data_IF_261367406213
#
_entry.id   IF_261367406213
#
_cell.length_a   1.000
_cell.length_b   1.000
_cell.length_c   1.000
_cell.angle_alpha   90.00
_cell.angle_beta   90.00
_cell.angle_gamma   90.00
#
_symmetry.space_group_name_H-M   'P 1'
#
loop_
_entity.id
_entity.type
_entity.pdbx_description
1 polymer ?
#
# COMPACT_ATOMS: atom_id res chain seq x y z
N UNK A 1 -4.55 12.32 4.87
CA UNK A 1 -3.27 12.89 4.22
C UNK A 1 -2.72 14.17 3.91
N UNK A 2 -2.12 14.80 3.85
CA UNK A 2 -2.60 16.22 3.68
C UNK A 2 -1.58 16.29 2.20
N UNK A 3 -3.02 17.05 0.91
CA UNK A 3 -2.66 17.06 -0.70
C UNK A 3 -2.23 18.38 -1.14
N UNK A 4 -1.42 18.80 -0.95
CA UNK A 4 -0.42 20.10 -1.65
C UNK A 4 -0.92 20.52 -2.70
N UNK A 5 -1.44 19.96 -3.60
CA UNK A 5 -1.96 20.39 -4.99
C UNK A 5 -2.89 19.23 -5.40
N UNK A 6 -4.04 19.74 -6.11
CA UNK A 6 -5.08 18.35 -6.52
C UNK A 6 -4.64 18.21 -7.48
N UNK A 7 -3.69 18.65 -8.31
CA UNK A 7 -3.12 17.57 -9.28
C UNK A 7 -1.97 16.72 -8.80
N UNK A 8 -1.76 16.50 -7.08
CA UNK A 8 -1.32 15.11 -6.81
C UNK A 8 -2.32 14.44 -6.44
N UNK A 9 -3.61 14.77 -6.12
CA UNK A 9 -4.59 13.97 -6.02
C UNK A 9 -4.96 12.57 -6.60
N UNK A 10 -5.20 11.89 -6.17
CA UNK A 10 -5.18 10.57 -7.08
C UNK A 10 -7.20 9.92 -7.07
N UNK A 11 -7.64 9.41 -7.76
CA UNK A 11 -8.64 8.85 -8.04
C UNK A 11 -8.40 7.63 -7.23
N UNK A 12 -10.05 7.76 -6.64
CA UNK A 12 -10.37 6.93 -5.49
C UNK A 12 -10.29 5.12 -5.95
N UNK A 13 -10.84 4.71 -6.81
CA UNK A 13 -10.77 3.22 -7.41
C UNK A 13 -9.72 3.07 -7.90
N UNK A 14 -8.56 4.07 -8.75
CA UNK A 14 -7.08 3.74 -8.54
C UNK A 14 -5.94 3.84 -7.49
N UNK A 15 -6.31 4.73 -6.41
CA UNK A 15 -5.67 4.50 -5.22
C UNK A 15 -6.01 3.17 -4.72
N UNK A 16 -7.32 2.41 -4.43
CA UNK A 16 -7.62 1.12 -3.92
C UNK A 16 -7.02 0.23 -4.90
N UNK A 17 -6.86 0.25 -6.29
CA UNK A 17 -6.38 -0.58 -7.16
C UNK A 17 -4.84 -0.48 -6.62
N UNK A 18 -4.11 0.41 -6.76
CA UNK A 18 -2.39 0.09 -6.45
C UNK A 18 -2.54 -0.52 -4.93
N UNK A 19 -2.83 0.13 -3.73
CA UNK A 19 -3.50 -0.81 -2.55
C UNK A 19 -3.40 -2.21 -2.59
N UNK A 20 -4.20 -2.86 -3.62
CA UNK A 20 -4.37 -3.80 -3.71
C UNK A 20 -3.28 -4.28 -4.37
N UNK A 21 -2.60 -3.62 -5.53
CA UNK A 21 -1.63 -4.35 -5.85
C UNK A 21 -0.84 -4.50 -5.42
N UNK A 22 0.07 -3.57 -4.19
CA UNK A 22 0.53 -3.85 -2.98
C UNK A 22 0.41 -4.62 -2.31
N UNK A 23 -0.52 -5.17 -1.81
CA UNK A 23 -1.25 -5.82 -0.24
C UNK A 23 -0.20 -5.97 0.90
N UNK A 24 0.68 -4.93 0.81
CA UNK A 24 1.16 -4.85 2.00
C UNK A 24 1.75 -3.29 2.89
N UNK A 25 1.05 -3.19 3.75
CA UNK A 25 1.15 -1.84 4.86
C UNK A 25 1.72 -2.02 6.12
N UNK A 26 1.20 -0.39 6.40
CA UNK A 26 1.45 -0.48 7.85
C UNK A 26 0.08 -0.07 8.54
N UNK A 27 -0.29 -1.08 9.65
CA UNK A 27 -1.59 -0.81 10.42
C UNK A 27 -1.27 -0.04 11.76
N UNK A 28 -2.28 1.16 11.94
CA UNK A 28 -1.65 1.59 12.91
C UNK A 28 -3.18 2.18 13.75
N UNK A 29 -3.10 2.18 14.93
CA UNK A 29 -3.94 2.53 16.01
C UNK A 29 -3.53 3.32 17.17
N UNK A 30 -4.58 4.18 17.85
CA UNK A 30 -4.13 4.62 18.85
C UNK A 30 -4.62 4.17 20.16
N UNK A 31 -3.67 3.62 20.61
CA UNK A 31 -3.58 2.98 22.36
C UNK A 31 -3.22 4.17 23.26
N UNK A 32 -4.10 3.72 24.29
CA UNK A 32 -3.69 4.23 26.11
C UNK A 32 -2.16 5.16 26.11
N UNK A 33 -1.34 4.43 25.22
CA UNK A 33 0.00 4.77 25.54
C UNK A 33 0.90 5.48 24.38
N UNK A 34 -0.18 5.69 23.10
CA UNK A 34 -0.21 6.44 22.34
C UNK A 34 0.15 5.35 20.99
N UNK A 35 0.06 5.85 19.62
CA UNK A 35 0.06 5.04 18.35
C UNK A 35 0.86 3.53 18.52
N UNK A 36 0.63 2.25 17.95
CA UNK A 36 0.37 1.10 18.30
C UNK A 36 0.92 1.53 16.85
N UNK A 37 1.66 0.31 16.28
CA UNK A 37 1.92 -0.02 14.31
C UNK A 37 2.14 -1.42 14.24
N UNK A 38 1.86 -1.56 13.47
CA UNK A 38 2.46 -3.30 12.82
C UNK A 38 2.58 -3.19 11.55
N UNK A 39 3.11 -3.96 10.54
CA UNK A 39 3.21 -4.29 9.28
C UNK A 39 2.46 -5.58 8.93
N UNK A 40 1.77 -5.45 7.88
CA UNK A 40 0.82 -6.56 7.69
C UNK A 40 0.78 -6.94 6.09
N UNK A 41 0.22 -7.92 5.55
CA UNK A 41 -0.39 -8.18 4.44
C UNK A 41 -1.69 -7.84 4.31
N UNK A 42 -2.04 -7.58 3.48
CA UNK A 42 -3.74 -7.29 3.30
C UNK A 42 -4.58 -8.10 1.96
N UNK A 43 -5.67 -8.14 1.59
CA UNK A 43 -6.31 -8.01 0.50
C UNK A 43 -7.59 -6.70 0.69
N UNK A 44 -7.71 -6.00 -0.31
CA UNK A 44 -9.06 -5.37 -0.62
C UNK A 44 -10.47 -6.24 -1.49
N UNK A 45 -11.42 -6.39 -0.63
CA UNK A 45 -12.93 -6.91 -0.90
C UNK A 45 -13.54 -5.79 -1.58
N UNK A 46 -14.10 -5.81 -2.40
CA UNK A 46 -15.35 -4.56 -3.24
C UNK A 46 -16.46 -5.49 -3.21
N UNK A 47 -17.65 -4.56 -3.08
CA UNK A 47 -18.46 -5.27 -2.99
C UNK A 47 -19.69 -3.40 -3.15
N UNK A 48 -20.04 -3.43 -5.04
CA UNK A 48 -20.41 -2.23 -5.08
C UNK A 48 -19.24 -1.26 -5.07
N UNK A 49 -19.93 0.14 -4.27
CA UNK A 49 -18.77 1.09 -3.93
C UNK A 49 -18.17 1.05 -2.41
N UNK A 50 -18.61 -0.17 -1.83
CA UNK A 50 -17.77 -0.37 -0.37
C UNK A 50 -16.61 -0.80 -0.62
N UNK A 51 -15.54 -0.75 0.31
CA UNK A 51 -14.15 -1.58 0.33
C UNK A 51 -14.37 -1.75 1.99
N UNK A 52 -13.57 -3.32 1.22
CA UNK A 52 -13.03 -3.68 3.24
C UNK A 52 -11.44 -3.90 3.31
N UNK A 53 -10.53 -4.23 3.93
CA UNK A 53 -9.62 -4.53 3.99
C UNK A 53 -9.51 -5.77 5.38
N UNK A 54 -9.17 -6.96 4.38
CA UNK A 54 -8.99 -7.83 5.76
C UNK A 54 -7.30 -8.48 5.85
N UNK A 55 -7.10 -8.30 7.06
CA UNK A 55 -5.66 -8.74 7.24
C UNK A 55 -6.02 -9.58 8.52
N UNK A 56 -4.56 -10.36 9.31
CA UNK A 56 -4.33 -10.61 10.43
C UNK A 56 -3.34 -10.28 10.78
N UNK A 57 -3.22 -10.15 12.74
CA UNK A 57 -2.17 -10.70 13.11
C UNK A 57 -1.83 -11.87 14.29
N UNK A 58 -1.24 -12.04 14.84
CA UNK A 58 -0.60 -12.90 15.94
C UNK A 58 -1.96 -12.46 17.19
N UNK A 59 -2.20 -13.39 17.73
CA UNK A 59 -2.79 -13.14 18.56
C UNK A 59 -2.92 -12.25 20.17
N UNK A 60 -1.54 -12.14 19.80
CA UNK A 60 -0.68 -11.67 21.29
C UNK A 60 -0.54 -10.19 20.83
N UNK A 61 -0.71 -9.86 19.27
CA UNK A 61 -0.70 -8.38 19.35
C UNK A 61 -1.69 -7.05 19.50
N UNK A 62 -0.76 -6.27 20.10
CA UNK A 62 -1.95 -5.29 20.77
C UNK A 62 -2.91 -4.59 20.39
N UNK A 63 -2.58 -4.31 19.17
CA UNK A 63 -3.87 -3.75 18.18
C UNK A 63 -4.56 -4.72 18.00
N UNK A 64 -4.89 -5.81 17.99
CA UNK A 64 -6.38 -7.11 18.11
C UNK A 64 -6.69 -6.75 19.40
N UNK A 65 -6.58 -6.16 20.41
CA UNK A 65 -6.97 -5.57 21.41
C UNK A 65 -7.50 -4.49 21.18
N UNK A 66 -7.40 -3.61 20.47
CA UNK A 66 -8.35 -2.41 19.92
C UNK A 66 -8.93 -2.54 18.36
N UNK A 67 -9.26 -3.89 18.16
CA UNK A 67 -9.95 -4.19 16.81
C UNK A 67 -11.12 -4.47 17.83
N UNK A 68 -12.07 -3.65 17.93
CA UNK A 68 -13.79 -3.87 18.68
C UNK A 68 -14.79 -3.08 18.11
N UNK A 69 -14.69 -2.96 16.23
CA UNK A 69 -15.78 -2.56 16.01
C UNK A 69 -15.91 -1.08 15.56
N UNK A 70 -15.77 -0.11 16.74
CA UNK A 70 -15.65 1.13 16.68
C UNK A 70 -14.49 1.82 16.83
N UNK A 71 -13.37 1.88 17.01
CA UNK A 71 -12.13 2.33 16.90
C UNK A 71 -11.57 1.79 15.50
N UNK A 72 -11.91 3.33 14.81
CA UNK A 72 -10.66 3.47 13.34
C UNK A 72 -9.40 3.46 13.63
N UNK A 73 -8.83 2.54 12.67
CA UNK A 73 -7.15 2.23 11.67
C UNK A 73 -7.22 2.92 11.10
N UNK A 74 -5.40 3.53 11.06
CA UNK A 74 -5.54 3.51 9.94
C UNK A 74 -4.02 2.80 8.86
N UNK A 75 -4.69 2.37 7.81
CA UNK A 75 -3.56 1.36 6.76
C UNK A 75 -3.06 2.27 5.90
N UNK A 76 -1.27 2.45 6.15
CA UNK A 76 -0.43 3.37 5.28
C UNK A 76 -0.10 2.15 3.95
N UNK A 77 -0.42 2.33 2.72
CA UNK A 77 0.17 1.67 1.91
C UNK A 77 1.06 2.54 1.13
N UNK A 78 2.43 2.58 0.80
CA UNK A 78 3.28 3.31 0.12
C UNK A 78 3.46 2.59 -1.44
N UNK A 79 4.40 3.23 -2.48
CA UNK A 79 4.55 2.84 -3.20
C UNK A 79 6.51 3.10 -3.38
N UNK A 80 7.13 2.90 -4.68
CA UNK A 80 8.78 3.30 -4.99
C UNK A 80 8.32 4.93 -4.35
N UNK A 81 9.45 5.43 -4.32
CA UNK A 81 10.05 6.65 -3.99
C UNK A 81 11.61 7.30 -4.26
N UNK A 82 11.76 8.46 -4.72
CA UNK A 82 12.86 8.88 -4.93
C UNK A 82 13.23 10.37 -4.65
N UNK A 83 14.20 11.11 -4.12
CA UNK A 83 14.53 11.99 -3.94
C UNK A 83 14.84 12.74 -5.14
N UNK A 84 14.64 13.77 -5.59
CA UNK A 84 14.76 14.87 -6.11
C UNK A 84 16.08 16.28 -6.38
N UNK A 85 17.39 15.94 -6.92
CA UNK A 85 18.47 17.03 -5.93
C UNK A 85 17.40 18.25 -7.04
N UNK A 86 18.05 19.36 -6.57
CA UNK A 86 17.68 20.84 -7.23
C UNK A 86 18.25 20.88 -8.80
N UNK A 87 19.47 20.45 -9.10
CA UNK A 87 20.67 20.44 -10.10
C UNK A 87 20.20 19.62 -10.93
N UNK A 88 18.87 19.02 -10.83
CA UNK A 88 18.74 18.08 -12.13
C UNK A 88 17.22 18.63 -12.71
N UNK A 89 17.23 19.88 -12.45
CA UNK A 89 15.96 20.78 -13.38
C UNK A 89 16.64 21.25 -14.19
N UNK A 90 15.99 21.63 -15.41
CA UNK A 90 16.66 22.22 -16.69
C UNK A 90 16.86 23.67 -16.64
N UNK A 91 15.41 24.34 -15.86
CA UNK A 91 15.56 25.66 -15.38
C UNK A 91 16.03 25.93 -13.70
N UNK A 92 16.19 27.27 -13.42
CA UNK A 92 16.94 28.11 -11.78
C UNK A 92 15.86 27.85 -11.29
N UNK A 93 16.23 27.97 -9.93
CA UNK A 93 15.38 28.38 -8.86
C UNK A 93 14.41 27.54 -8.62
N UNK A 94 14.68 26.18 -8.61
CA UNK A 94 14.07 24.90 -7.73
C UNK A 94 14.73 25.02 -6.38
N UNK A 95 13.97 24.03 -5.22
CA UNK A 95 13.73 23.17 -4.40
C UNK A 95 14.11 21.94 -4.46
N UNK A 96 15.05 20.94 -3.69
CA UNK A 96 15.14 19.68 -3.74
C UNK A 96 13.51 18.62 -3.17
N UNK A 97 13.36 17.98 -3.63
CA UNK A 97 12.28 16.83 -3.42
C UNK A 97 11.77 15.48 -3.06
N UNK A 98 10.91 15.17 -2.80
CA UNK A 98 10.63 13.61 -2.78
C UNK A 98 9.53 13.53 -3.88
N UNK A 99 9.52 12.60 -4.50
CA UNK A 99 8.63 11.51 -5.21
C UNK A 99 8.30 10.67 -4.78
N UNK A 100 6.84 10.65 -4.81
CA UNK A 100 6.23 9.03 -3.80
C UNK A 100 4.94 8.74 -4.57
N UNK A 101 4.24 7.75 -4.47
CA UNK A 101 2.70 7.53 -4.00
C UNK A 101 2.42 6.71 -2.67
N UNK A 102 1.05 7.37 -2.54
CA UNK A 102 0.75 6.76 -0.65
C UNK A 102 -0.49 6.68 -1.24
N UNK A 103 -1.49 5.73 -0.26
CA UNK A 103 -2.35 5.13 0.34
C UNK A 103 -2.92 5.25 1.51
N UNK A 104 -3.50 6.17 1.95
CA UNK A 104 -4.35 5.80 2.91
C UNK A 104 -5.49 5.26 3.46
N UNK A 105 -5.72 4.75 3.91
CA UNK A 105 -7.45 3.93 4.33
C UNK A 105 -7.63 3.86 5.75
N UNK A 106 -8.57 4.40 6.03
CA UNK A 106 -8.77 4.80 7.37
C UNK A 106 -10.79 3.88 7.46
N UNK A 107 -10.40 3.37 8.53
CA UNK A 107 -12.27 2.90 9.23
C UNK A 107 -12.17 2.34 10.49
N UNK A 108 -13.43 1.94 10.75
CA UNK A 108 -13.33 1.07 12.12
C UNK A 108 -12.96 -0.57 11.69
N UNK A 109 -12.21 -0.93 12.53
CA UNK A 109 -11.68 -2.51 12.67
C UNK A 109 -12.54 -3.68 13.62
N UNK A 110 -12.67 -4.48 12.98
CA UNK A 110 -13.62 -5.52 13.85
C UNK A 110 -12.62 -6.70 13.82
N UNK A 111 -13.13 -7.83 14.62
CA UNK A 111 -12.53 -9.23 14.71
C UNK A 111 -13.33 -9.89 14.21
N UNK A 112 -13.24 -10.61 12.65
CA UNK A 112 -13.61 -12.18 12.70
C UNK A 112 -13.43 -13.01 13.66
N UNK A 113 -15.09 -13.77 13.15
CA UNK A 113 -15.07 -15.45 14.20
C UNK A 113 -13.55 -16.15 13.33
N UNK A 114 -13.09 -16.81 14.59
CA UNK A 114 -11.90 -17.77 14.32
C UNK A 114 -12.20 -18.67 12.99
N UNK A 115 -13.34 -19.00 12.59
CA UNK A 115 -13.89 -19.68 11.59
C UNK A 115 -13.48 -19.36 10.14
N UNK A 116 -13.18 -17.88 10.11
CA UNK A 116 -12.75 -17.36 9.21
C UNK A 116 -11.12 -17.57 8.77
N UNK A 117 -10.09 -18.09 9.76
CA UNK A 117 -8.81 -17.93 9.53
C UNK A 117 -8.42 -19.00 8.76
N UNK A 118 -8.92 -19.57 8.05
CA UNK A 118 -8.90 -20.48 6.97
C UNK A 118 -8.76 -20.21 5.94
N UNK A 119 -10.24 -19.72 5.93
CA UNK A 119 -10.39 -19.39 4.76
C UNK A 119 -9.84 -17.67 4.30
N UNK A 120 -9.35 -16.96 4.77
CA UNK A 120 -8.80 -15.76 4.58
C UNK A 120 -7.04 -16.35 4.92
N UNK A 121 -6.69 -17.10 5.39
CA UNK A 121 -5.24 -17.67 4.85
C UNK A 121 -5.17 -17.90 3.73
N UNK A 122 -6.26 -19.05 3.03
CA UNK A 122 -5.94 -19.69 1.75
C UNK A 122 -6.53 -18.36 0.65
N UNK A 123 -6.88 -17.51 0.80
CA UNK A 123 -7.12 -16.11 -0.29
C UNK A 123 -6.44 -15.16 0.12
N UNK A 124 -5.55 -15.09 1.44
CA UNK A 124 -4.49 -14.04 1.12
C UNK A 124 -3.21 -14.69 0.30
N UNK A 125 -3.09 -16.26 0.60
CA UNK A 125 -1.71 -16.74 -0.02
C UNK A 125 -2.29 -16.63 -1.79
N UNK A 126 -3.53 -17.12 -2.10
CA UNK A 126 -3.95 -17.21 -3.51
C UNK A 126 -3.25 -15.88 -4.14
N UNK A 127 -3.52 -15.02 -3.07
CA UNK A 127 -3.33 -13.03 -3.60
C UNK A 127 -2.01 -13.32 -4.34
N UNK A 128 -1.15 -13.66 -3.53
CA UNK A 128 0.72 -13.17 -3.42
C UNK A 128 1.25 -14.78 -4.29
N UNK A 129 0.82 -15.56 -4.08
CA UNK A 129 1.38 -16.86 -4.74
C UNK A 129 0.77 -17.04 -6.25
N UNK A 130 -0.23 -16.21 -6.93
CA UNK A 130 -0.21 -16.04 -8.02
C UNK A 130 0.77 -15.29 -9.05
N UNK A 131 1.26 -14.31 -8.05
CA UNK A 131 2.16 -13.33 -9.02
C UNK A 131 3.57 -14.08 -8.62
N UNK A 132 4.14 -15.34 -8.36
CA UNK A 132 5.11 -15.96 -8.56
C UNK A 132 5.17 -17.19 -9.96
N UNK A 133 4.21 -16.72 -10.86
CA UNK A 133 4.61 -17.67 -11.69
C UNK A 133 5.64 -17.25 -12.75
N UNK A 134 6.42 -18.41 -13.12
CA UNK A 134 5.41 -20.04 -13.44
C UNK A 134 5.01 -21.24 -12.29
N UNK A 135 5.74 -20.93 -11.22
CA UNK A 135 5.45 -21.23 -10.30
C UNK A 135 4.13 -21.90 -9.75
N UNK A 136 4.30 -23.36 -9.30
CA UNK A 136 2.97 -23.69 -9.13
C UNK A 136 2.55 -22.95 -8.14
N UNK A 137 1.22 -22.49 -7.48
CA UNK A 137 0.92 -22.08 -6.50
C UNK A 137 1.37 -22.96 -5.15
N UNK A 138 1.52 -22.33 -4.14
CA UNK A 138 1.45 -23.23 -2.46
C UNK A 138 0.43 -22.91 -2.18
N UNK A 139 -0.31 -23.88 -1.23
CA UNK A 139 -1.67 -23.71 -0.46
C UNK A 139 -1.19 -24.19 1.43
N UNK A 140 -1.99 -23.85 1.54
CA UNK A 140 -2.37 -24.06 2.96
C UNK A 140 -2.27 -25.83 3.14
N UNK A 141 -3.19 -26.26 2.15
CA UNK A 141 -3.90 -28.24 1.90
C UNK A 141 -2.32 -28.59 1.89
N UNK A 142 -1.25 -27.79 1.81
CA UNK A 142 -0.07 -28.89 1.62
C UNK A 142 0.39 -29.27 2.64
N UNK A 143 0.49 -28.48 4.21
CA UNK A 143 0.91 -28.55 5.12
C UNK A 143 0.13 -29.61 5.85
N UNK A 144 1.04 -30.02 7.04
CA UNK A 144 0.61 -30.89 7.73
C UNK A 144 -0.67 -30.69 8.76
N UNK A 145 -1.93 -30.94 9.11
CA UNK A 145 -3.06 -30.92 9.59
C UNK A 145 -2.93 -30.01 10.98
N UNK A 146 -2.08 -30.81 12.04
CA UNK A 146 -2.00 -30.18 13.13
C UNK A 146 -0.57 -28.94 13.06
N UNK A 147 0.23 -29.07 12.04
CA UNK A 147 1.20 -27.58 12.28
C UNK A 147 -0.14 -26.44 11.90
N UNK A 148 -0.82 -26.62 10.99
CA UNK A 148 -1.60 -25.97 9.92
C UNK A 148 -2.84 -25.33 11.26
N UNK A 149 -3.26 -26.40 11.25
CA UNK A 149 -4.64 -26.00 13.09
C UNK A 149 -3.88 -24.55 13.93
N UNK A 150 -2.57 -25.55 14.52
CA UNK A 150 -1.78 -24.66 15.19
C UNK A 150 -1.56 -23.38 15.03
N UNK A 151 -0.83 -23.18 13.50
CA UNK A 151 -0.60 -21.66 12.80
C UNK A 151 -2.10 -20.86 12.92
N UNK A 152 -3.26 -21.47 12.58
CA UNK A 152 -4.51 -21.18 12.08
C UNK A 152 -5.13 -20.03 13.35
N UNK A 153 -4.80 -21.27 14.34
CA UNK A 153 -4.86 -20.67 15.89
C UNK A 153 -4.47 -19.71 16.74
N UNK A 154 -3.05 -19.37 16.04
CA UNK A 154 -2.18 -18.38 16.62
C UNK A 154 -2.01 -16.86 15.97
N UNK A 155 -3.37 -16.97 14.96
CA UNK A 155 -3.93 -15.92 14.50
C UNK A 155 -4.71 -15.45 14.84
N UNK A 156 -5.23 -13.60 14.61
CA UNK A 156 -6.56 -12.44 14.43
C UNK A 156 -7.21 -12.34 13.17
N UNK A 157 -7.68 -12.93 12.77
CA UNK A 157 -8.41 -12.34 11.49
C UNK A 157 -8.91 -10.67 11.44
N UNK A 158 -8.64 -10.03 11.28
CA UNK A 158 -9.24 -8.45 10.85
C UNK A 158 -10.08 -8.25 9.68
N UNK A 159 -10.82 -7.06 9.87
CA UNK A 159 -11.84 -6.23 9.02
C UNK A 159 -11.84 -4.88 9.41
N UNK A 160 -11.34 -4.35 8.33
CA UNK A 160 -11.44 -3.08 8.34
C UNK A 160 -12.91 -2.29 7.39
N UNK A 161 -13.77 -1.96 7.77
CA UNK A 161 -14.86 -1.11 7.15
C UNK A 161 -14.08 0.61 6.82
N UNK A 162 -13.92 0.18 5.35
CA UNK A 162 -13.30 1.48 4.31
C UNK A 162 -13.98 2.82 4.51
N UNK A 163 -13.72 3.52 5.43
CA UNK A 163 -14.75 4.86 5.34
C UNK A 163 -14.00 5.72 4.53
N UNK A 164 -12.77 6.03 4.78
CA UNK A 164 -12.17 7.15 4.04
C UNK A 164 -10.79 6.27 3.35
N UNK A 165 -10.54 6.89 1.59
CA UNK A 165 -9.85 6.48 1.04
C UNK A 165 -9.31 8.06 0.66
N UNK A 166 -7.64 8.22 1.04
CA UNK A 166 -7.00 9.44 0.62
C UNK A 166 -5.24 9.08 -0.32
N UNK A 167 -5.73 9.02 -1.44
CA UNK A 167 -4.38 8.64 -2.23
C UNK A 167 -3.30 9.99 -2.68
N UNK A 168 -2.29 9.57 -2.51
CA UNK A 168 -1.43 11.10 -3.27
C UNK A 168 -0.34 10.51 -3.94
N UNK A 169 -0.25 10.62 -5.80
CA UNK A 169 0.83 10.88 -6.51
C UNK A 169 1.78 11.77 -6.86
N UNK A 170 2.45 12.19 -5.80
CA UNK A 170 3.60 13.39 -5.85
C UNK A 170 4.59 13.07 -7.54
N UNK A 171 3.80 13.23 -8.05
CA UNK A 171 5.24 12.96 -9.67
C UNK A 171 5.54 13.79 -10.68
N UNK A 172 5.53 15.57 -9.95
CA UNK A 172 6.33 16.19 -10.45
C UNK A 172 4.98 16.68 -11.90
N UNK A 173 3.92 16.61 -11.83
CA UNK A 173 3.24 16.63 -12.56
C UNK A 173 2.62 18.48 -12.96
N UNK A 174 3.30 19.00 -12.13
CA UNK A 174 3.05 20.80 -12.02
C UNK A 174 4.14 21.41 -12.54
N UNK A 175 5.27 20.27 -12.94
CA UNK A 175 6.41 21.18 -13.87
C UNK A 175 6.33 21.00 -15.51
N UNK A 176 7.24 22.30 -15.68
CA UNK A 176 7.49 22.24 -17.33
C UNK A 176 7.81 20.47 -17.59
N UNK A 177 7.65 20.91 -18.91
CA UNK A 177 8.39 19.30 -19.88
C UNK A 177 9.94 19.28 -19.85
N UNK A 178 10.48 20.76 -20.23
CA UNK A 178 11.55 20.61 -20.04
C UNK A 178 12.42 20.15 -18.22
N UNK A 179 11.87 20.77 -17.04
CA UNK A 179 11.96 20.31 -16.00
C UNK A 179 11.77 18.48 -15.98
N UNK A 180 10.20 18.30 -16.73
CA UNK A 180 10.00 16.92 -15.95
C UNK A 180 11.42 15.57 -16.72
N UNK A 181 11.42 16.26 -18.17
CA UNK A 181 12.34 15.02 -18.81
C UNK A 181 13.62 15.37 -18.07
N UNK A 182 14.21 16.27 -17.86
CA UNK A 182 15.55 16.53 -17.03
C UNK A 182 15.80 15.40 -15.73
N UNK A 183 14.64 15.86 -15.19
CA UNK A 183 14.82 15.14 -13.93
C UNK A 183 14.40 13.65 -13.90
N UNK A 184 13.77 13.22 -15.31
CA UNK A 184 13.11 11.64 -15.39
C UNK A 184 14.78 11.10 -15.87
N UNK A 185 15.68 11.58 -16.92
CA UNK A 185 16.54 11.39 -17.20
C UNK A 185 17.89 10.99 -16.43
N UNK A 186 17.72 11.57 -14.98
CA UNK A 186 18.50 11.43 -13.93
C UNK A 186 17.84 10.51 -12.98
N UNK A 187 16.57 10.30 -12.66
CA UNK A 187 16.50 8.87 -11.89
C UNK A 187 16.48 7.93 -12.88
N UNK A 188 16.16 7.85 -13.96
CA UNK A 188 16.78 6.59 -14.85
C UNK A 188 18.00 5.90 -14.46
N UNK A 189 18.83 6.71 -14.35
CA UNK A 189 20.72 6.44 -14.34
C UNK A 189 20.82 6.10 -13.15
N UNK A 190 19.81 6.31 -12.08
CA UNK A 190 20.20 5.98 -10.70
C UNK A 190 20.69 4.77 -10.15
N UNK A 191 21.51 4.44 -9.43
CA UNK A 191 21.14 3.08 -8.54
C UNK A 191 19.83 2.42 -8.27
N UNK A 192 19.63 3.23 -7.50
CA UNK A 192 18.17 2.99 -6.86
C UNK A 192 17.24 2.34 -7.79
N UNK A 193 16.41 1.53 -7.15
CA UNK A 193 15.35 0.59 -8.08
C UNK A 193 14.17 1.71 -7.86
N UNK A 194 14.09 2.04 -6.88
CA UNK A 194 12.59 2.54 -6.62
C UNK A 194 12.54 4.06 -7.64
N UNK A 195 14.12 4.74 -7.46
CA UNK A 195 14.14 5.86 -8.42
C UNK A 195 14.13 5.27 -9.93
N UNK A 196 14.26 4.25 -10.53
CA UNK A 196 14.08 3.72 -11.78
C UNK A 196 12.24 3.31 -12.17
N UNK A 197 11.79 2.26 -11.24
CA UNK A 197 10.36 2.96 -11.07
C UNK A 197 9.48 4.20 -10.97
N UNK A 198 10.23 5.18 -10.30
CA UNK A 198 9.61 6.53 -10.51
C UNK A 198 9.47 6.96 -11.93
N UNK A 199 10.89 6.70 -12.48
CA UNK A 199 10.86 7.26 -13.72
C UNK A 199 10.44 6.99 -14.60
N UNK A 200 9.98 5.52 -14.85
CA UNK A 200 8.78 4.93 -15.13
C UNK A 200 7.86 5.02 -15.50
N UNK A 201 7.06 5.59 -14.14
CA UNK A 201 6.19 5.98 -13.71
C UNK A 201 6.18 7.49 -14.53
N UNK A 202 6.67 8.47 -14.68
CA UNK A 202 6.96 9.85 -14.71
C UNK A 202 6.74 9.35 -16.77
N UNK A 203 7.48 8.24 -16.98
CA UNK A 203 7.54 7.94 -18.51
C UNK A 203 6.10 8.29 -19.01
N UNK A 204 5.35 7.06 -18.49
CA UNK A 204 4.46 6.85 -18.31
C UNK A 204 2.91 7.86 -18.38
N UNK A 205 2.81 8.64 -17.78
CA UNK A 205 2.15 9.92 -17.37
C UNK A 205 2.42 10.99 -18.49
N UNK A 206 3.68 10.90 -19.33
CA UNK A 206 3.74 12.24 -20.13
C UNK A 206 4.58 11.27 -21.28
N UNK A 207 3.96 10.64 -22.14
CA UNK A 207 4.91 9.62 -23.11
C UNK A 207 4.89 10.30 -24.61
N UNK A 208 4.59 11.42 -24.13
CA UNK A 208 4.65 12.50 -25.25
C UNK A 208 6.25 13.47 -25.85
N UNK A 209 7.14 13.07 -24.32
CA UNK A 209 7.97 13.69 -23.92
C UNK A 209 9.23 12.60 -24.82
N UNK A 210 10.49 13.38 -24.93
CA UNK A 210 11.28 12.37 -25.41
C UNK A 210 12.23 13.02 -23.71
N UNK A 211 12.99 11.83 -23.41
CA UNK A 211 13.97 11.66 -22.54
C UNK A 211 15.22 11.31 -22.70
#
# INVERSE_FOLDING_TARGET
MHILRPNFDWDRDDALDFAAARGFGAVIASGASGPISSHVPFRIVRTGEKATVQFHLTARNKLAELADGDNPFLLIVWGPDAYVSNDWYATPDHVSTWLYEAVHLTGPVRRLAVENNRSHGDALLATFEARLTPKQPWSLSTMEDTKREAMLQGIVVLEMDVQRIEGQRKLNQHKSDEDYASITRHLEKAESADAREIAGKLKALRPHLKY
#
